data_IF_291989881211
#
_entry.id   IF_291989881211
#
_cell.length_a   1.000
_cell.length_b   1.000
_cell.length_c   1.000
_cell.angle_alpha   90.00
_cell.angle_beta   90.00
_cell.angle_gamma   90.00
#
_symmetry.space_group_name_H-M   'P 1'
#
loop_
_entity.id
_entity.type
_entity.pdbx_description
1 polymer ?
#
# COMPACT_ATOMS: atom_id res chain seq x y z
N UNK A 1 27.20 -21.45 -8.22
CA UNK A 1 26.99 -20.35 -9.22
C UNK A 1 25.71 -19.82 -8.88
N UNK A 2 25.17 -18.88 -7.97
CA UNK A 2 24.18 -18.44 -8.03
C UNK A 2 23.70 -17.41 -8.60
N UNK A 3 22.26 -17.73 -9.51
CA UNK A 3 22.26 -16.11 -10.64
C UNK A 3 20.79 -15.27 -9.73
N UNK A 4 21.39 -14.53 -9.79
CA UNK A 4 20.14 -13.84 -9.05
C UNK A 4 20.31 -12.48 -10.19
N UNK A 5 18.33 -12.64 -10.76
CA UNK A 5 18.06 -11.86 -11.37
C UNK A 5 18.42 -9.87 -10.52
N UNK A 6 18.73 -9.10 -11.69
CA UNK A 6 19.54 -8.00 -11.86
C UNK A 6 18.32 -6.68 -11.61
N UNK A 7 17.65 -6.53 -10.26
CA UNK A 7 16.19 -5.76 -10.19
C UNK A 7 15.94 -5.58 -8.95
N UNK A 8 16.41 -6.63 -8.01
CA UNK A 8 15.66 -6.39 -6.65
C UNK A 8 17.00 -6.16 -5.57
N UNK A 9 18.02 -5.45 -5.72
CA UNK A 9 19.25 -4.98 -5.54
C UNK A 9 19.73 -3.65 -5.54
N UNK A 10 18.79 -2.82 -6.23
CA UNK A 10 19.35 -1.36 -5.48
C UNK A 10 19.28 -1.24 -3.90
N UNK A 11 19.55 -0.09 -3.42
CA UNK A 11 19.55 0.12 -1.96
C UNK A 11 17.69 0.51 -1.94
N UNK A 12 17.36 -0.55 -1.28
CA UNK A 12 16.08 -0.17 -1.28
C UNK A 12 15.85 1.55 -0.65
N UNK A 13 15.46 1.92 -1.38
CA UNK A 13 15.08 3.68 -1.04
C UNK A 13 14.40 3.63 0.20
N UNK A 14 14.29 4.00 1.14
CA UNK A 14 13.19 4.13 2.52
C UNK A 14 11.91 4.23 1.87
N UNK A 15 11.38 3.57 2.65
CA UNK A 15 10.06 3.05 2.04
C UNK A 15 9.00 4.57 2.29
N UNK A 16 9.38 5.41 3.14
CA UNK A 16 8.84 6.84 3.46
C UNK A 16 9.49 7.54 2.34
N UNK A 17 10.36 7.82 1.96
CA UNK A 17 10.81 8.51 0.02
C UNK A 17 10.15 7.87 -0.41
N UNK A 18 10.11 6.49 -1.01
CA UNK A 18 9.29 5.94 -2.04
C UNK A 18 8.05 6.52 -1.74
N UNK A 19 7.09 6.81 -1.12
CA UNK A 19 5.94 7.28 -0.57
C UNK A 19 5.88 8.68 -0.93
N UNK A 20 7.23 9.22 -0.37
CA UNK A 20 7.04 10.87 -0.92
C UNK A 20 7.07 10.94 -2.14
N UNK A 21 8.33 10.41 -3.21
CA UNK A 21 8.41 10.57 -4.33
C UNK A 21 7.60 10.77 -5.31
N UNK A 22 6.90 9.35 -4.79
CA UNK A 22 5.28 8.81 -5.32
C UNK A 22 4.35 9.95 -5.11
N UNK A 23 3.91 10.69 -4.06
CA UNK A 23 3.23 11.78 -3.91
C UNK A 23 3.51 12.87 -5.00
N UNK A 24 4.79 13.50 -4.84
CA UNK A 24 5.19 14.90 -5.40
C UNK A 24 5.48 14.50 -7.13
N UNK A 25 6.16 13.38 -7.54
CA UNK A 25 6.56 13.46 -8.82
C UNK A 25 5.38 12.95 -9.48
N UNK A 26 4.62 11.74 -8.69
CA UNK A 26 3.62 10.81 -9.87
C UNK A 26 2.00 11.30 -9.23
N UNK A 27 1.72 11.87 -8.26
CA UNK A 27 0.32 12.28 -7.96
C UNK A 27 0.64 10.53 -6.62
N UNK A 28 0.84 9.77 -6.62
CA UNK A 28 0.79 8.48 -5.98
C UNK A 28 0.68 8.36 -4.72
N UNK A 29 -0.49 7.56 -4.03
CA UNK A 29 -0.19 7.62 -2.67
C UNK A 29 -0.41 6.25 -2.22
N UNK A 30 0.26 5.59 -1.74
CA UNK A 30 0.00 4.19 -1.20
C UNK A 30 -0.70 4.19 0.34
N UNK A 31 -1.65 4.20 0.92
CA UNK A 31 -2.51 4.52 2.49
C UNK A 31 -3.32 3.45 2.91
N UNK A 32 -2.82 3.18 3.99
CA UNK A 32 -3.44 2.09 4.94
C UNK A 32 -4.60 2.55 5.26
N UNK A 33 -5.99 1.79 5.04
CA UNK A 33 -7.58 1.67 5.35
C UNK A 33 -7.37 2.57 6.79
N UNK A 34 -6.83 1.33 7.73
CA UNK A 34 -6.48 1.89 9.15
C UNK A 34 -5.60 2.15 9.06
N UNK A 35 -5.05 3.66 9.04
CA UNK A 35 -4.12 4.27 9.30
C UNK A 35 -4.54 5.30 9.90
N UNK A 36 -3.76 5.35 11.52
CA UNK A 36 -3.91 5.87 12.68
C UNK A 36 -3.95 7.24 12.52
N UNK A 37 -3.44 7.73 11.34
CA UNK A 37 -3.12 9.51 11.35
C UNK A 37 -4.29 9.89 10.54
N UNK A 38 -5.35 8.99 9.81
CA UNK A 38 -6.85 9.00 9.16
C UNK A 38 -7.95 9.79 10.68
N UNK A 39 -8.55 10.12 10.46
CA UNK A 39 -10.15 10.44 10.87
C UNK A 39 -10.86 9.04 10.43
N UNK A 40 -11.95 8.57 11.26
CA UNK A 40 -12.99 7.68 11.00
C UNK A 40 -13.40 7.82 9.21
N UNK A 41 -13.57 9.53 9.01
CA UNK A 41 -14.36 9.47 7.88
C UNK A 41 -13.37 9.69 6.63
N UNK A 42 -11.73 10.16 6.68
CA UNK A 42 -11.15 9.80 5.93
C UNK A 42 -10.64 8.83 5.80
N UNK A 43 -10.59 7.63 6.32
CA UNK A 43 -10.26 5.68 6.22
C UNK A 43 -11.12 5.48 5.62
N UNK A 44 -13.04 5.72 5.65
CA UNK A 44 -13.93 5.69 5.13
C UNK A 44 -13.88 6.23 3.34
N UNK A 45 -13.46 7.15 3.26
CA UNK A 45 -13.14 7.86 1.89
C UNK A 45 -11.92 6.86 1.47
N UNK A 46 -11.19 6.47 1.58
CA UNK A 46 -10.17 5.30 1.66
C UNK A 46 -10.75 4.31 0.94
N UNK A 47 -11.30 3.80 1.75
CA UNK A 47 -12.30 2.26 1.53
C UNK A 47 -13.02 2.40 0.42
N UNK A 48 -14.02 3.61 0.19
CA UNK A 48 -14.74 3.74 -0.91
C UNK A 48 -14.41 3.79 -2.21
N UNK A 49 -13.52 4.94 -2.25
CA UNK A 49 -12.15 4.81 -3.52
C UNK A 49 -11.89 3.90 -3.91
N UNK A 50 -11.09 2.92 -2.51
CA UNK A 50 -10.77 1.50 -3.04
C UNK A 50 -11.43 0.37 -3.86
N UNK A 51 -12.98 0.55 -3.17
CA UNK A 51 -13.94 -0.45 -3.99
C UNK A 51 -14.38 0.25 -4.92
N UNK A 52 -14.45 1.51 -5.25
CA UNK A 52 -15.03 1.62 -6.38
C UNK A 52 -14.04 1.34 -7.36
N UNK A 53 -12.52 1.70 -7.20
CA UNK A 53 -11.98 1.54 -8.39
C UNK A 53 -10.85 -0.03 -8.39
N UNK A 54 -11.23 -0.90 -7.39
CA UNK A 54 -10.72 -2.31 -7.75
C UNK A 54 -11.82 -3.54 -7.05
N UNK A 55 -13.09 -2.72 -6.61
CA UNK A 55 -14.00 -3.47 -6.27
C UNK A 55 -13.77 -4.18 -4.89
N UNK A 56 -14.66 -4.55 -4.14
CA UNK A 56 -14.73 -4.97 -3.16
C UNK A 56 -13.75 -5.39 -2.30
N UNK A 57 -13.16 -5.13 -1.31
CA UNK A 57 -11.80 -5.79 -0.63
C UNK A 57 -12.56 -7.14 -0.04
N UNK A 58 -11.49 -7.98 -0.92
CA UNK A 58 -11.72 -9.51 -0.35
C UNK A 58 -10.99 -9.55 1.19
N UNK A 59 -11.98 -9.53 2.25
CA UNK A 59 -11.40 -9.57 3.52
C UNK A 59 -9.95 -10.72 3.89
N UNK A 60 -9.57 -10.56 4.10
CA UNK A 60 -8.49 -11.81 4.58
C UNK A 60 -9.39 -12.89 5.55
N UNK A 61 -9.91 -13.47 4.81
CA UNK A 61 -10.49 -14.80 5.49
C UNK A 61 -9.49 -15.31 6.98
N UNK A 62 -9.32 -14.87 7.59
CA UNK A 62 -8.54 -15.33 9.20
C UNK A 62 -8.25 -16.72 8.54
N UNK A 63 -6.95 -16.76 8.24
CA UNK A 63 -7.03 -18.38 8.28
C UNK A 63 -6.83 -18.83 9.82
N UNK A 64 -7.73 -19.38 9.82
CA UNK A 64 -7.91 -19.92 11.51
C UNK A 64 -6.82 -20.92 11.21
N UNK A 65 -5.39 -20.85 11.78
CA UNK A 65 -4.22 -21.44 12.11
C UNK A 65 -5.23 -22.14 13.45
N UNK A 66 -5.43 -23.44 13.38
CA UNK A 66 -5.82 -24.60 13.92
C UNK A 66 -4.30 -25.09 14.83
#
# INVERSE_FOLDING_TARGET
MRWYPRGYGGTRRDPDRVKQDGWHDHGLLAVSIDDPRLTWPEQELVRQLGEKLYGPRVEPREIAHG
#
